data_IF_298717493357
#
_entry.id   IF_298717493357
#
_cell.length_a   1.000
_cell.length_b   1.000
_cell.length_c   1.000
_cell.angle_alpha   90.00
_cell.angle_beta   90.00
_cell.angle_gamma   90.00
#
_symmetry.space_group_name_H-M   'P 1'
#
loop_
_entity.id
_entity.type
_entity.pdbx_description
1 polymer ?
#
# COMPACT_ATOMS: atom_id res chain seq x y z
N UNK A 1 8.00 2.60 26.22
CA UNK A 1 7.58 2.78 24.90
C UNK A 1 7.13 1.45 24.59
N UNK A 2 5.78 0.84 24.47
CA UNK A 2 5.32 -0.29 23.74
C UNK A 2 6.21 -0.64 22.67
N UNK A 3 6.84 -1.76 22.17
CA UNK A 3 7.22 -2.18 20.60
C UNK A 3 6.00 -1.23 19.58
N UNK A 4 6.60 -0.32 18.48
CA UNK A 4 5.97 -0.44 17.82
C UNK A 4 5.23 -1.62 17.19
N UNK A 5 4.22 -1.58 16.93
CA UNK A 5 3.14 -2.79 16.40
C UNK A 5 3.47 -2.36 15.21
N UNK A 6 3.93 -3.72 14.35
CA UNK A 6 3.98 -3.64 13.05
C UNK A 6 3.04 -4.21 12.36
N UNK A 7 2.54 -3.65 11.32
CA UNK A 7 1.90 -4.46 10.57
C UNK A 7 1.93 -4.72 8.63
N UNK A 8 2.34 -6.46 8.58
CA UNK A 8 3.02 -6.90 7.49
C UNK A 8 1.82 -6.88 6.49
N UNK A 9 2.31 -6.13 5.17
CA UNK A 9 1.53 -6.43 4.65
C UNK A 9 1.74 -6.63 2.90
N UNK A 10 1.14 -7.56 1.99
CA UNK A 10 1.91 -7.73 0.55
C UNK A 10 1.95 -6.18 0.02
N UNK A 11 2.77 -5.88 -0.93
CA UNK A 11 2.51 -4.76 -1.94
C UNK A 11 2.50 -4.56 -3.05
N UNK A 12 2.41 -3.77 -3.90
CA UNK A 12 2.47 -3.63 -5.33
C UNK A 12 2.19 -2.42 -6.05
N UNK A 13 2.44 -1.99 -7.09
CA UNK A 13 2.41 -0.58 -7.60
C UNK A 13 1.27 -1.07 -9.32
N UNK A 14 0.74 0.06 -9.42
CA UNK A 14 -0.05 -0.21 -10.82
C UNK A 14 0.91 1.21 -11.49
N UNK A 15 1.20 0.80 -12.92
CA UNK A 15 1.51 2.04 -13.67
C UNK A 15 0.56 2.50 -14.59
N UNK A 16 -0.56 3.42 -13.75
CA UNK A 16 -1.60 4.32 -14.52
C UNK A 16 -1.66 5.39 -14.70
N UNK A 17 -0.52 6.21 -14.54
CA UNK A 17 0.35 7.43 -14.74
C UNK A 17 -0.80 7.81 -16.34
N UNK A 18 -0.68 6.84 -17.31
CA UNK A 18 -0.73 6.98 -18.95
C UNK A 18 -2.52 5.74 -18.70
N UNK A 19 -3.33 6.73 -18.77
CA UNK A 19 -4.86 5.64 -18.95
C UNK A 19 -5.21 5.12 -20.58
N UNK A 20 -3.80 5.40 -21.55
CA UNK A 20 -3.85 4.32 -22.57
C UNK A 20 -3.30 3.42 -22.45
N UNK A 21 -2.11 3.31 -21.92
CA UNK A 21 -1.55 1.68 -21.27
C UNK A 21 -1.91 1.02 -21.12
N UNK A 22 -2.01 -0.05 -21.84
CA UNK A 22 -3.01 -1.47 -21.31
C UNK A 22 -2.30 -2.27 -20.27
N UNK A 23 -1.21 -1.74 -20.56
CA UNK A 23 0.24 -3.08 -19.47
C UNK A 23 0.17 -2.46 -17.88
N UNK A 24 -0.78 -1.14 -17.57
CA UNK A 24 -1.26 -0.55 -16.61
C UNK A 24 -1.94 -1.37 -15.61
N UNK A 25 -2.70 -2.38 -16.36
CA UNK A 25 -3.53 -3.34 -16.08
C UNK A 25 -3.55 -4.27 -14.73
N UNK A 26 -2.10 -4.34 -14.66
CA UNK A 26 -1.47 -5.92 -13.72
C UNK A 26 -0.72 -5.27 -12.92
N UNK A 27 -0.44 -5.35 -11.57
CA UNK A 27 0.18 -5.10 -10.16
C UNK A 27 1.60 -5.57 -10.50
N UNK A 28 2.77 -4.60 -10.26
CA UNK A 28 4.33 -5.08 -10.56
C UNK A 28 4.60 -4.99 -8.86
N UNK A 29 5.63 -5.83 -8.90
CA UNK A 29 6.02 -7.02 -9.65
C UNK A 29 5.18 -7.88 -9.47
N UNK A 30 5.28 -9.22 -10.42
CA UNK A 30 4.39 -10.47 -10.57
C UNK A 30 3.97 -11.11 -8.81
N UNK A 31 5.23 -11.15 -8.30
CA UNK A 31 5.34 -11.54 -6.91
C UNK A 31 5.99 -10.23 -5.67
N UNK A 32 4.30 -10.11 -4.97
CA UNK A 32 4.66 -9.47 -4.63
C UNK A 32 5.11 -8.77 -3.35
N UNK A 33 6.43 -8.33 -2.91
CA UNK A 33 6.96 -8.21 -1.89
C UNK A 33 6.12 -7.93 -0.81
N UNK A 34 6.47 -8.34 0.45
CA UNK A 34 6.08 -7.68 1.94
C UNK A 34 6.51 -6.34 2.77
N UNK A 35 5.58 -5.79 2.77
CA UNK A 35 6.36 -4.21 3.73
C UNK A 35 5.44 -3.82 5.20
N UNK A 36 6.24 -3.59 5.90
CA UNK A 36 6.13 -3.28 7.92
C UNK A 36 5.99 -2.28 7.69
N UNK A 37 3.99 -1.81 7.62
CA UNK A 37 3.94 -0.49 8.41
C UNK A 37 4.03 -0.65 10.02
N UNK A 38 4.86 0.52 10.13
CA UNK A 38 4.52 1.14 11.39
C UNK A 38 2.45 1.49 12.26
N UNK A 39 1.96 0.95 12.95
CA UNK A 39 0.23 0.79 12.94
C UNK A 39 0.06 1.60 13.04
N UNK A 40 0.39 2.51 14.02
CA UNK A 40 0.10 4.13 14.76
C UNK A 40 0.37 5.28 14.28
N UNK A 41 1.09 5.22 12.89
CA UNK A 41 1.88 6.21 12.60
C UNK A 41 1.10 6.19 10.90
N UNK A 42 0.83 7.98 10.66
CA UNK A 42 0.26 7.91 9.56
C UNK A 42 1.04 7.15 8.02
N UNK A 43 -0.07 7.11 7.05
CA UNK A 43 0.40 6.39 6.12
C UNK A 43 1.85 7.21 4.90
N UNK A 44 1.00 8.49 4.56
CA UNK A 44 1.72 9.31 4.13
C UNK A 44 2.84 9.49 4.37
N UNK A 45 3.49 9.29 6.18
CA UNK A 45 4.58 9.46 6.55
C UNK A 45 5.90 8.16 6.39
N UNK A 46 4.90 7.32 6.00
CA UNK A 46 5.86 5.68 5.36
C UNK A 46 5.56 5.83 3.45
N UNK A 47 4.75 6.21 3.23
CA UNK A 47 4.79 6.14 1.73
C UNK A 47 6.06 5.91 0.93
N UNK A 48 6.62 7.42 1.17
CA UNK A 48 8.04 7.32 0.63
C UNK A 48 9.49 6.29 0.73
N UNK A 49 9.04 5.25 2.36
CA UNK A 49 10.08 4.20 2.36
C UNK A 49 9.06 3.42 1.48
N UNK A 50 7.90 2.59 1.45
CA UNK A 50 7.42 1.73 0.55
C UNK A 50 7.46 2.65 -1.07
N UNK A 51 7.52 3.44 -1.51
CA UNK A 51 8.01 3.61 -2.85
C UNK A 51 8.99 3.56 -3.45
N UNK A 52 10.28 3.59 -2.63
CA UNK A 52 11.60 3.27 -2.82
C UNK A 52 11.49 1.35 -2.65
N UNK A 53 10.88 0.61 -1.94
CA UNK A 53 11.21 -0.45 -1.79
C UNK A 53 10.63 -1.42 -2.89
N UNK A 54 9.03 -0.62 -3.39
CA UNK A 54 8.70 -0.86 -5.25
C UNK A 54 9.35 -1.06 -5.75
N UNK A 55 10.29 0.30 -5.89
CA UNK A 55 11.28 0.96 -6.65
C UNK A 55 9.59 1.50 -7.88
N UNK A 56 8.92 2.17 -7.26
CA UNK A 56 7.77 2.59 -8.33
C UNK A 56 7.85 4.04 -8.47
N UNK A 57 7.36 3.85 -9.74
CA UNK A 57 7.84 5.68 -10.42
C UNK A 57 7.08 6.92 -9.61
N UNK A 58 5.68 6.37 -9.13
CA UNK A 58 4.71 7.63 -8.59
C UNK A 58 5.73 8.94 -7.51
N UNK A 59 5.50 9.72 -7.96
CA UNK A 59 5.58 11.07 -7.12
C UNK A 59 4.60 11.20 -5.54
N UNK A 60 5.08 11.29 -4.56
CA UNK A 60 4.16 10.95 -3.21
C UNK A 60 2.86 12.01 -3.27
N UNK A 61 2.85 13.28 -3.66
CA UNK A 61 1.92 13.54 -3.92
C UNK A 61 0.69 12.84 -5.41
N UNK A 62 1.15 12.17 -5.34
CA UNK A 62 0.43 11.28 -6.64
C UNK A 62 -0.05 10.12 -6.67
N UNK A 63 0.42 9.44 -5.85
CA UNK A 63 0.39 8.21 -5.04
C UNK A 63 -0.75 7.35 -4.16
N UNK A 64 -1.29 7.03 -4.14
CA UNK A 64 -2.41 6.49 -3.27
C UNK A 64 -2.34 4.81 -3.27
N UNK A 65 -3.08 4.24 -2.01
CA UNK A 65 -3.18 3.00 -1.03
C UNK A 65 -4.58 2.40 -1.63
N UNK A 66 -4.75 1.79 -2.38
CA UNK A 66 -5.51 0.85 -2.13
C UNK A 66 -5.67 -0.74 -1.58
N UNK A 67 -7.08 -1.14 -1.30
CA UNK A 67 -6.75 -2.40 -0.72
C UNK A 67 -7.41 -3.52 -1.84
N UNK A 68 -6.36 -4.26 -2.28
CA UNK A 68 -6.82 -5.81 -3.28
C UNK A 68 -6.56 -6.69 -2.19
N UNK A 69 -8.13 -7.28 -2.46
CA UNK A 69 -8.50 -8.57 -1.48
C UNK A 69 -9.28 -9.42 -2.19
N UNK A 70 -9.16 -10.91 -2.32
CA UNK A 70 -9.95 -11.62 -2.72
C UNK A 70 -10.28 -11.36 -4.24
N UNK A 71 -9.45 -10.80 -5.09
CA UNK A 71 -9.20 -10.90 -6.56
C UNK A 71 -10.32 -9.55 -6.34
N UNK A 72 -10.21 -8.53 -6.14
CA UNK A 72 -11.30 -7.13 -5.78
C UNK A 72 -10.40 -6.23 -5.52
N UNK A 73 -10.64 -4.94 -6.18
CA UNK A 73 -10.25 -3.41 -5.65
C UNK A 73 -11.27 -3.04 -4.77
N UNK A 74 -10.70 -2.93 -3.15
CA UNK A 74 -11.24 -2.50 -2.39
C UNK A 74 -11.42 -0.99 -2.11
N UNK A 75 -11.62 -0.07 -0.85
CA UNK A 75 -11.53 0.79 -0.79
C UNK A 75 -10.04 1.52 -0.67
N UNK A 76 -9.98 2.98 -1.17
CA UNK A 76 -8.66 3.98 -0.99
C UNK A 76 -7.97 4.18 0.53
N UNK A 77 -7.55 3.99 1.04
CA UNK A 77 -6.67 3.98 2.41
C UNK A 77 -6.63 5.90 2.40
N UNK A 78 -6.99 6.47 3.74
CA UNK A 78 -6.85 8.10 3.79
C UNK A 78 -5.69 8.18 4.26
N UNK A 79 -4.48 8.61 3.46
CA UNK A 79 -3.17 8.45 3.96
C UNK A 79 -2.54 9.52 5.09
N UNK A 80 -3.47 10.27 5.51
CA UNK A 80 -3.34 10.97 6.74
C UNK A 80 -3.63 10.34 8.03
N UNK A 81 -3.88 9.28 7.56
CA UNK A 81 -4.17 7.98 8.89
C UNK A 81 -3.59 7.01 9.12
N UNK A 82 -3.08 6.85 10.52
CA UNK A 82 -2.30 5.18 10.49
C UNK A 82 -3.41 3.98 10.10
N UNK A 83 -2.56 2.86 10.05
CA UNK A 83 -3.48 1.44 9.71
C UNK A 83 -4.36 0.80 10.85
N UNK A 84 -3.65 1.55 11.91
CA UNK A 84 -4.86 1.42 13.19
C UNK A 84 -6.20 1.73 13.25
N UNK A 85 -6.27 3.15 12.89
CA UNK A 85 -7.40 3.71 13.20
C UNK A 85 -8.08 3.38 12.07
N UNK A 86 -7.96 2.83 10.54
CA UNK A 86 -8.69 2.19 9.85
C UNK A 86 -8.38 0.56 9.28
N UNK A 87 -8.36 -0.12 10.25
CA UNK A 87 -7.95 -1.73 10.67
C UNK A 87 -9.24 -2.43 10.36
N UNK A 88 -10.30 -1.88 9.65
CA UNK A 88 -11.48 -2.93 9.20
C UNK A 88 -11.14 -2.91 7.56
N UNK A 89 -10.71 -2.14 6.97
CA UNK A 89 -10.23 -1.92 5.64
C UNK A 89 -9.51 -3.08 5.46
N UNK A 90 -8.03 -3.36 6.19
CA UNK A 90 -7.12 -3.97 5.64
C UNK A 90 -7.33 -5.57 6.37
N UNK A 91 -8.41 -5.73 6.86
CA UNK A 91 -8.89 -6.99 7.44
C UNK A 91 -8.21 -8.26 6.98
N UNK A 92 -7.78 -9.11 7.09
CA UNK A 92 -6.99 -10.29 6.82
C UNK A 92 -6.05 -10.15 5.87
N UNK A 93 -5.42 -8.85 5.22
CA UNK A 93 -4.13 -8.52 4.84
C UNK A 93 -2.93 -8.79 5.00
N UNK A 94 -2.72 -9.18 6.35
CA UNK A 94 -1.87 -9.57 7.32
C UNK A 94 -0.94 -11.02 6.56
N UNK A 95 0.14 -10.48 6.15
CA UNK A 95 1.35 -11.52 5.55
C UNK A 95 1.72 -12.45 6.61
N UNK A 96 1.37 -13.59 6.49
CA UNK A 96 1.85 -14.40 7.98
C UNK A 96 3.10 -14.76 7.22
#
# INVERSE_FOLDING_TARGET
>A
MEPDDLITIRVQYLVDSDPFNSLSMYPIPSRAPVFSFASAVPLATQLGALLRHLGAPQRLDDAALQVYKDGDYGAYLDLESSLAEQSEDIEGLNAK
#
